data_IF_763181058672
#
_entry.id   IF_763181058672
#
_cell.length_a   1.000
_cell.length_b   1.000
_cell.length_c   1.000
_cell.angle_alpha   90.00
_cell.angle_beta   90.00
_cell.angle_gamma   90.00
#
_symmetry.space_group_name_H-M   'P 1'
#
loop_
_entity.id
_entity.type
_entity.pdbx_description
1 polymer ?
#
# COMPACT_ATOMS: atom_id res chain seq x y z
N UNK A 1 -11.55 51.98 35.83
CA UNK A 1 -12.69 51.32 34.13
C UNK A 1 -11.95 50.58 33.97
N UNK A 2 -12.56 49.08 34.60
CA UNK A 2 -12.26 47.57 34.50
C UNK A 2 -11.84 47.11 33.00
N UNK A 3 -10.80 47.01 32.37
CA UNK A 3 -10.55 46.46 31.42
C UNK A 3 -10.49 44.73 31.60
N UNK A 4 -11.78 44.20 30.71
CA UNK A 4 -12.09 43.19 30.87
C UNK A 4 -10.66 42.70 29.24
N UNK A 5 -10.34 41.77 30.38
CA UNK A 5 -8.53 40.69 29.37
C UNK A 5 -9.33 39.50 28.72
N UNK A 6 -10.39 39.86 27.38
CA UNK A 6 -10.72 38.54 26.54
C UNK A 6 -9.41 37.73 26.35
N UNK A 7 -9.00 37.01 26.97
CA UNK A 7 -7.97 35.62 26.59
C UNK A 7 -8.85 35.21 25.34
N UNK A 8 -8.31 35.40 23.89
CA UNK A 8 -8.28 35.07 22.60
C UNK A 8 -7.94 33.60 22.06
N UNK A 9 -8.82 32.77 22.80
CA UNK A 9 -8.51 31.22 23.07
C UNK A 9 -8.35 31.11 21.30
N UNK A 10 -7.41 30.67 20.79
CA UNK A 10 -7.10 30.02 19.75
C UNK A 10 -7.28 28.64 19.67
N UNK A 11 -8.74 28.48 19.59
CA UNK A 11 -9.47 26.89 19.21
C UNK A 11 -8.91 26.45 18.15
N UNK A 12 -7.70 26.33 17.75
CA UNK A 12 -7.45 25.17 16.61
C UNK A 12 -8.38 24.41 16.30
N UNK A 13 -9.48 24.55 15.72
CA UNK A 13 -10.23 23.49 15.37
C UNK A 13 -9.51 23.06 13.50
N UNK A 14 -8.51 22.18 13.80
CA UNK A 14 -7.92 20.72 13.51
C UNK A 14 -9.51 20.46 12.99
N UNK A 15 -10.18 20.70 11.53
CA UNK A 15 -11.01 19.92 11.40
C UNK A 15 -10.78 18.82 10.95
N UNK A 16 -10.69 17.31 11.83
CA UNK A 16 -10.29 16.41 11.36
C UNK A 16 -11.30 15.77 10.55
N UNK A 17 -11.53 15.88 9.24
CA UNK A 17 -12.34 15.23 7.73
C UNK A 17 -11.76 14.48 7.43
N UNK A 18 -12.57 13.43 8.28
CA UNK A 18 -12.51 12.10 7.93
C UNK A 18 -13.38 12.35 6.79
N UNK A 19 -12.95 12.60 6.25
CA UNK A 19 -13.52 11.87 4.45
C UNK A 19 -13.33 11.16 4.00
N UNK A 20 -14.47 10.49 4.49
CA UNK A 20 -14.44 8.64 3.74
C UNK A 20 -13.54 8.32 2.64
N UNK A 21 -12.53 7.74 2.44
CA UNK A 21 -11.68 7.22 1.63
C UNK A 21 -12.91 6.90 0.39
N UNK A 22 -12.91 8.02 -0.58
CA UNK A 22 -13.64 7.21 -1.76
C UNK A 22 -13.18 5.84 -2.14
N UNK A 23 -14.74 5.16 -2.75
CA UNK A 23 -14.08 3.19 -2.74
C UNK A 23 -13.51 3.31 -4.24
N UNK A 24 -13.10 4.60 -4.76
CA UNK A 24 -12.92 5.02 -6.28
C UNK A 24 -11.32 4.54 -6.17
N UNK A 25 -10.55 4.48 -7.67
CA UNK A 25 -9.34 4.21 -7.59
C UNK A 25 -8.68 5.81 -7.17
N UNK A 26 -8.04 5.83 -6.38
CA UNK A 26 -6.82 6.75 -5.88
C UNK A 26 -5.63 7.14 -6.97
N UNK A 27 -5.41 6.54 -7.33
CA UNK A 27 -4.08 6.10 -8.73
C UNK A 27 -4.83 7.27 -10.01
N UNK A 28 -5.89 7.51 -10.30
CA UNK A 28 -6.11 7.93 -11.07
C UNK A 28 -5.14 9.19 -12.01
N UNK A 29 -4.56 9.98 -11.24
CA UNK A 29 -3.44 10.34 -11.89
C UNK A 29 -1.96 9.43 -12.28
N UNK A 30 -1.59 10.03 -13.81
CA UNK A 30 -0.59 9.32 -14.02
C UNK A 30 0.73 9.64 -13.57
N UNK A 31 0.87 10.86 -12.61
CA UNK A 31 1.90 11.21 -11.73
C UNK A 31 2.38 10.11 -10.37
N UNK A 32 0.85 9.97 -10.45
CA UNK A 32 0.72 8.88 -8.51
C UNK A 32 1.08 7.52 -9.18
N UNK A 33 0.77 7.04 -9.82
CA UNK A 33 1.00 5.88 -10.61
C UNK A 33 2.85 5.75 -10.70
N UNK A 34 3.38 6.40 -11.32
CA UNK A 34 4.78 6.59 -11.36
C UNK A 34 5.43 7.22 -10.68
N UNK A 35 5.06 7.49 -9.11
CA UNK A 35 5.30 7.51 -7.82
C UNK A 35 5.37 6.52 -7.21
N UNK A 36 4.51 6.09 -7.19
CA UNK A 36 4.34 4.10 -6.41
C UNK A 36 5.58 3.19 -7.14
N UNK A 37 5.29 3.61 -8.31
CA UNK A 37 6.52 2.12 -9.42
C UNK A 37 7.87 3.18 -8.51
N UNK A 38 7.87 4.35 -8.81
CA UNK A 38 9.55 4.70 -8.64
C UNK A 38 9.66 4.67 -7.41
N UNK A 39 9.06 4.37 -6.02
CA UNK A 39 9.36 3.93 -4.84
C UNK A 39 9.43 1.91 -4.61
N UNK A 40 8.75 1.29 -5.42
CA UNK A 40 9.06 -0.03 -5.47
C UNK A 40 10.66 0.11 -6.43
N UNK A 41 10.84 0.17 -7.59
CA UNK A 41 12.01 0.63 -8.52
C UNK A 41 13.31 0.62 -7.59
N UNK A 42 13.21 1.66 -6.42
CA UNK A 42 14.40 1.73 -5.19
C UNK A 42 14.29 0.90 -4.33
N UNK A 43 13.58 -0.30 -4.44
CA UNK A 43 13.81 -1.87 -3.68
C UNK A 43 14.67 -3.15 -5.01
N UNK A 44 14.32 -2.65 -5.77
CA UNK A 44 15.14 -3.53 -6.72
C UNK A 44 16.50 -3.64 -5.94
N UNK A 45 16.81 -4.90 -6.18
CA UNK A 45 17.83 -6.04 -5.63
C UNK A 45 18.00 -6.09 -3.89
N UNK A 46 17.23 -5.86 -3.38
CA UNK A 46 16.57 -5.90 -2.18
C UNK A 46 16.56 -7.48 -1.69
N UNK A 47 17.68 -8.34 -0.90
CA UNK A 47 17.49 -10.06 -0.76
C UNK A 47 17.64 -9.88 0.44
N UNK A 48 16.89 -11.27 0.94
CA UNK A 48 16.77 -11.58 2.30
C UNK A 48 18.12 -11.95 2.96
N UNK A 49 18.99 -11.65 4.00
CA UNK A 49 19.97 -11.53 4.67
C UNK A 49 20.29 -12.95 4.82
N UNK A 50 19.91 -14.18 5.22
CA UNK A 50 20.05 -15.47 5.15
C UNK A 50 19.03 -16.16 4.22
N UNK A 51 17.98 -16.09 3.74
CA UNK A 51 17.15 -16.71 3.17
C UNK A 51 15.89 -16.78 4.09
N UNK A 52 15.99 -16.49 5.19
CA UNK A 52 14.48 -16.96 5.63
C UNK A 52 13.86 -15.48 6.12
N UNK A 53 13.04 -14.90 5.04
CA UNK A 53 12.59 -13.33 5.01
C UNK A 53 12.48 -13.17 6.26
N UNK A 54 14.36 -12.48 5.91
CA UNK A 54 15.13 -11.70 7.09
C UNK A 54 16.05 -10.50 6.20
N UNK A 55 16.26 -9.63 7.29
CA UNK A 55 16.97 -8.89 6.99
C UNK A 55 16.47 -7.38 6.88
N UNK A 56 17.15 -6.04 7.12
CA UNK A 56 16.75 -4.64 7.42
C UNK A 56 15.35 -4.23 6.68
N UNK A 57 15.76 -4.54 5.29
CA UNK A 57 14.63 -3.99 4.58
C UNK A 57 12.89 -4.79 4.38
N UNK A 58 13.41 -6.17 4.38
CA UNK A 58 12.30 -7.09 4.69
C UNK A 58 11.46 -6.97 5.70
N UNK A 59 11.95 -6.64 7.19
CA UNK A 59 11.79 -6.69 8.43
C UNK A 59 11.18 -4.95 7.82
N UNK A 60 11.58 -4.39 7.48
CA UNK A 60 10.73 -3.11 7.74
C UNK A 60 9.76 -3.24 6.98
N UNK A 61 9.31 -4.09 5.49
CA UNK A 61 8.24 -4.35 5.05
C UNK A 61 7.05 -4.92 5.62
N UNK A 62 7.61 -6.21 6.69
CA UNK A 62 6.74 -6.64 7.85
C UNK A 62 6.08 -5.97 8.63
N UNK A 63 7.37 -4.99 9.42
CA UNK A 63 6.52 -4.30 10.44
C UNK A 63 5.56 -3.37 9.90
N UNK A 64 5.53 -2.66 8.65
CA UNK A 64 4.66 -1.79 7.71
C UNK A 64 3.08 -2.50 8.23
N UNK A 65 3.13 -3.63 8.20
CA UNK A 65 1.48 -4.48 8.45
C UNK A 65 1.65 -5.13 9.67
N UNK A 66 2.48 -4.88 10.68
CA UNK A 66 2.52 -5.76 11.74
C UNK A 66 2.83 -7.35 12.02
N UNK A 67 3.67 -7.77 10.87
CA UNK A 67 4.19 -9.14 10.93
C UNK A 67 5.70 -9.24 11.56
N UNK A 68 5.57 -10.86 12.00
CA UNK A 68 7.28 -10.67 12.73
C UNK A 68 7.82 -10.98 11.32
N UNK A 69 9.26 -11.08 12.01
CA UNK A 69 10.40 -11.36 11.13
C UNK A 69 10.32 -12.79 11.24
N UNK A 70 10.54 -13.58 9.29
CA UNK A 70 10.31 -15.21 9.06
C UNK A 70 8.91 -15.25 8.59
N UNK A 71 8.17 -14.31 8.72
CA UNK A 71 7.45 -14.04 7.59
C UNK A 71 6.65 -14.16 6.23
N UNK A 72 6.36 -14.32 5.53
CA UNK A 72 6.31 -14.37 3.91
C UNK A 72 6.03 -12.59 3.87
N UNK A 73 6.80 -11.83 3.03
CA UNK A 73 6.96 -10.62 2.89
C UNK A 73 5.99 -9.83 1.65
N UNK A 74 5.61 -10.64 0.70
CA UNK A 74 5.33 -10.01 -0.60
C UNK A 74 4.09 -9.07 -0.42
N UNK A 75 2.96 -9.55 0.10
CA UNK A 75 1.89 -8.56 0.55
C UNK A 75 2.08 -7.52 1.42
N UNK A 76 3.25 -7.89 2.39
CA UNK A 76 4.22 -6.52 3.40
C UNK A 76 4.57 -5.33 2.45
N UNK A 77 5.60 -5.81 1.21
CA UNK A 77 6.05 -4.93 0.03
C UNK A 77 5.18 -4.12 -0.19
N UNK A 78 3.99 -4.79 -0.88
CA UNK A 78 3.21 -4.37 -1.51
C UNK A 78 2.47 -2.76 -0.51
N UNK A 79 2.01 -3.25 0.80
CA UNK A 79 1.41 -2.40 1.68
C UNK A 79 2.32 -1.25 2.24
N UNK A 80 3.53 -1.71 2.04
CA UNK A 80 4.84 -0.54 2.67
C UNK A 80 4.64 0.19 1.20
N UNK A 81 5.12 0.02 -0.17
CA UNK A 81 5.04 0.94 -1.12
C UNK A 81 4.05 1.71 -1.02
N UNK A 82 2.88 1.41 -0.75
CA UNK A 82 1.18 2.53 -1.42
C UNK A 82 1.80 3.03 0.26
N UNK A 83 1.99 3.10 1.40
CA UNK A 83 2.34 3.68 2.91
C UNK A 83 2.98 4.67 2.35
N UNK A 84 4.52 4.74 1.52
CA UNK A 84 5.16 5.27 1.52
C UNK A 84 4.34 6.40 0.65
N UNK A 85 3.81 6.05 -0.19
CA UNK A 85 3.40 7.38 -1.12
C UNK A 85 2.01 7.99 -0.70
N UNK A 86 1.91 7.40 0.62
CA UNK A 86 0.29 8.39 1.46
C UNK A 86 -0.88 7.31 1.53
N UNK A 87 -0.72 6.55 1.01
CA UNK A 87 -1.91 5.43 1.02
C UNK A 87 -2.04 5.03 2.16
N UNK A 88 -3.36 4.50 2.64
CA UNK A 88 -3.93 4.17 3.44
C UNK A 88 -4.01 2.40 3.24
N UNK A 89 -4.00 2.14 2.06
CA UNK A 89 -4.38 0.59 1.55
C UNK A 89 -3.62 0.61 0.23
N UNK A 90 -3.09 -0.68 0.44
CA UNK A 90 -3.84 -2.04 0.98
C UNK A 90 -2.38 -2.27 2.02
N UNK A 91 -3.50 -2.60 3.52
CA UNK A 91 -3.31 -2.95 4.74
C UNK A 91 -2.89 -3.51 5.12
N UNK A 92 -2.36 -5.12 4.32
CA UNK A 92 -2.16 -6.71 4.85
C UNK A 92 -0.83 -7.22 4.18
N UNK A 93 -0.41 -7.85 5.08
CA UNK A 93 0.34 -9.63 5.27
C UNK A 93 -0.16 -10.62 4.16
N UNK A 94 -1.45 -10.38 3.96
CA UNK A 94 -2.32 -11.82 3.46
C UNK A 94 -2.67 -11.10 1.80
N UNK A 95 -2.00 -12.36 0.69
CA UNK A 95 -2.36 -11.77 -0.37
C UNK A 95 -3.71 -11.67 -1.05
N UNK A 96 -4.44 -13.05 -0.57
CA UNK A 96 -5.94 -12.80 -0.94
C UNK A 96 -6.63 -11.82 -0.43
N UNK A 97 -5.95 -10.91 0.63
CA UNK A 97 -7.08 -9.60 1.12
C UNK A 97 -6.63 -8.10 0.23
N UNK A 98 -5.87 -8.06 -0.64
CA UNK A 98 -5.68 -7.51 -1.53
C UNK A 98 -6.43 -7.22 -3.13
N UNK A 99 -7.47 -8.48 -3.02
CA UNK A 99 -8.07 -8.87 -4.26
C UNK A 99 -9.71 -8.75 -3.71
N UNK A 100 -10.22 -8.32 -2.88
CA UNK A 100 -11.99 -7.80 -2.65
C UNK A 100 -12.70 -7.79 -3.83
N UNK A 101 -13.49 -8.83 -3.86
CA UNK A 101 -14.41 -8.85 -5.00
C UNK A 101 -14.95 -7.62 -5.81
N UNK A 102 -15.22 -6.30 -5.15
CA UNK A 102 -15.34 -5.31 -5.49
C UNK A 102 -14.21 -4.53 -6.12
N UNK A 103 -13.21 -4.80 -6.25
CA UNK A 103 -11.72 -4.20 -6.52
C UNK A 103 -11.08 -4.87 -7.74
N UNK A 104 -11.85 -6.01 -7.92
CA UNK A 104 -10.89 -6.97 -9.16
C UNK A 104 -11.64 -6.26 -10.65
N UNK A 105 -10.50 -6.28 -11.52
CA UNK A 105 -10.52 -5.49 -12.44
C UNK A 105 -11.68 -6.39 -13.81
N UNK A 106 -12.57 -6.17 -14.36
CA UNK A 106 -13.23 -6.80 -15.23
C UNK A 106 -11.98 -6.76 -16.56
N UNK A 107 -11.91 -7.55 -17.65
CA UNK A 107 -11.58 -7.38 -18.86
C UNK A 107 -9.76 -6.84 -18.00
N UNK A 108 -8.90 -7.82 -17.42
CA UNK A 108 -7.78 -7.42 -17.09
C UNK A 108 -7.02 -6.55 -18.49
N UNK A 109 -6.96 -7.49 -19.41
CA UNK A 109 -6.38 -7.15 -20.60
C UNK A 109 -6.31 -5.76 -21.06
N UNK A 110 -8.16 -4.92 -21.06
CA UNK A 110 -7.95 -4.08 -21.28
C UNK A 110 -7.99 -2.71 -20.45
N UNK A 111 -8.33 -3.30 -19.00
CA UNK A 111 -8.46 -2.12 -18.05
C UNK A 111 -7.17 -2.32 -16.73
N UNK A 112 -6.38 -3.42 -17.37
CA UNK A 112 -5.08 -2.99 -16.03
C UNK A 112 -4.78 -2.11 -16.46
N UNK A 113 -3.45 -1.28 -15.82
CA UNK A 113 -2.85 0.12 -15.43
C UNK A 113 -1.65 -0.06 -14.60
N UNK A 114 -0.20 0.72 -15.05
CA UNK A 114 0.27 1.01 -13.80
C UNK A 114 0.47 1.04 -12.28
N UNK A 115 1.00 0.28 -11.99
CA UNK A 115 1.06 0.13 -10.28
C UNK A 115 -0.26 -0.64 -9.82
N UNK A 116 -0.55 -1.49 -10.31
CA UNK A 116 -2.22 -2.00 -10.30
C UNK A 116 -1.45 -3.35 -10.01
N UNK A 117 -2.10 -4.12 -8.38
CA UNK A 117 -1.50 -5.06 -7.93
C UNK A 117 -1.86 -6.05 -8.63
N UNK A 118 -0.72 -7.03 -9.32
CA UNK A 118 -1.72 -8.55 -9.94
C UNK A 118 -1.58 -9.85 -8.76
N UNK A 119 -2.18 -10.82 -8.84
CA UNK A 119 -2.04 -11.59 -7.94
C UNK A 119 -1.60 -12.92 -8.68
N UNK A 120 -0.71 -14.01 -8.17
CA UNK A 120 -0.66 -15.26 -8.72
C UNK A 120 -1.15 -16.82 -7.82
N UNK A 121 -2.30 -16.80 -8.55
CA UNK A 121 -3.06 -18.00 -8.08
C UNK A 121 -1.86 -19.23 -7.98
N UNK A 122 -2.01 -19.90 -6.89
CA UNK A 122 -1.38 -21.15 -6.45
C UNK A 122 -1.75 -22.11 -6.04
N UNK A 123 -2.11 -23.28 -7.40
CA UNK A 123 -2.92 -24.74 -7.49
C UNK A 123 -2.71 -25.11 -5.60
N UNK A 124 -1.19 -25.40 -5.86
CA UNK A 124 -1.30 -26.32 -4.42
C UNK A 124 -1.71 -25.79 -3.34
N UNK A 125 -2.26 -24.37 -3.40
CA UNK A 125 -2.40 -23.84 -1.77
C UNK A 125 -3.83 -22.84 -2.00
N UNK A 126 -4.49 -23.11 -3.18
CA UNK A 126 -5.70 -22.69 -3.69
C UNK A 126 -6.04 -22.38 -3.27
N UNK A 127 -5.13 -20.52 -3.13
CA UNK A 127 -5.21 -19.29 -3.10
C UNK A 127 -4.55 -18.04 -3.81
N UNK A 128 -4.43 -17.18 -3.80
CA UNK A 128 -3.47 -15.92 -4.50
C UNK A 128 -2.46 -16.25 -3.15
N UNK A 129 -1.38 -16.48 -3.84
CA UNK A 129 0.12 -16.78 -2.87
C UNK A 129 0.98 -15.52 -3.01
N UNK A 130 0.76 -14.87 -4.44
CA UNK A 130 2.08 -14.31 -4.29
C UNK A 130 1.52 -12.66 -4.98
N UNK A 131 2.06 -11.66 -4.95
CA UNK A 131 0.96 -10.86 -5.73
C UNK A 131 2.41 -9.40 -5.82
N UNK A 132 2.42 -8.58 -6.72
CA UNK A 132 3.26 -7.52 -7.33
C UNK A 132 2.60 -6.32 -7.81
N UNK A 133 3.61 -5.36 -8.23
CA UNK A 133 2.89 -4.49 -9.19
C UNK A 133 2.99 -4.51 -10.71
N UNK A 134 1.96 -4.30 -11.64
CA UNK A 134 2.29 -4.00 -13.09
C UNK A 134 3.22 -2.94 -13.29
N UNK A 135 4.38 -3.19 -13.90
CA UNK A 135 5.50 -2.04 -14.22
C UNK A 135 5.01 -1.56 -15.51
N UNK A 136 4.48 -1.80 -16.72
CA UNK A 136 3.74 -1.27 -17.39
C UNK A 136 3.08 -2.44 -18.06
N UNK A 137 2.28 -1.83 -18.94
CA UNK A 137 1.13 -2.40 -20.25
C UNK A 137 1.88 -2.74 -22.21
N UNK A 138 2.53 -3.34 -22.16
CA UNK A 138 2.89 -2.97 -24.01
C UNK A 138 1.31 -3.19 -24.91
#
# INVERSE_FOLDING_TARGET
MATARILLGFLCFASISSLGQSDGDLLKEATARTQLLNTARREIGVRELTGKNDGKKVVEYLASVKLSIGEPWCAAFISWVFKQNGYLEPNTGWSPAMFPKSRILANVIENASKANVFGIYIIAKKRIAHVGLVEDQH
#
